data_IF_063191421029
#
_entry.id   IF_063191421029
#
_cell.length_a   1.000
_cell.length_b   1.000
_cell.length_c   1.000
_cell.angle_alpha   90.00
_cell.angle_beta   90.00
_cell.angle_gamma   90.00
#
_symmetry.space_group_name_H-M   'P 1'
#
loop_
_entity.id
_entity.type
_entity.pdbx_description
1 polymer ?
#
# COMPACT_ATOMS: atom_id res chain seq x y z
N UNK A 1 -37.97 4.06 -19.85
CA UNK A 1 -37.95 4.59 -18.86
C UNK A 1 -37.21 3.96 -17.41
N UNK A 2 -36.15 3.06 -17.35
CA UNK A 2 -36.17 2.02 -16.78
C UNK A 2 -35.49 3.17 -15.10
N UNK A 3 -36.51 3.22 -14.15
CA UNK A 3 -36.15 3.99 -13.35
C UNK A 3 -34.85 4.03 -12.54
N UNK A 4 -33.86 4.64 -12.02
CA UNK A 4 -32.92 4.27 -10.89
C UNK A 4 -32.90 3.59 -9.92
N UNK A 5 -33.92 3.97 -9.56
CA UNK A 5 -34.51 2.82 -8.11
C UNK A 5 -34.54 1.64 -8.52
N UNK A 6 -35.13 0.67 -10.05
CA UNK A 6 -35.40 -0.29 -9.71
C UNK A 6 -33.89 -0.92 -10.37
N UNK A 7 -32.81 -0.37 -10.93
CA UNK A 7 -31.77 -0.82 -10.89
C UNK A 7 -30.51 -0.62 -10.00
N UNK A 8 -31.05 -0.08 -8.68
CA UNK A 8 -30.53 -0.34 -7.13
C UNK A 8 -30.77 -1.40 -6.36
N UNK A 9 -32.48 -1.46 -6.96
CA UNK A 9 -33.39 -2.45 -6.27
C UNK A 9 -32.52 -4.05 -6.12
N UNK A 10 -32.17 -4.28 -7.77
CA UNK A 10 -31.26 -5.30 -8.65
C UNK A 10 -30.08 -5.22 -7.84
N UNK A 11 -29.24 -4.65 -6.87
CA UNK A 11 -28.10 -4.44 -6.76
C UNK A 11 -27.01 -3.67 -7.53
N UNK A 12 -27.69 -3.02 -8.35
CA UNK A 12 -26.54 -2.16 -9.26
C UNK A 12 -25.81 -1.33 -8.77
N UNK A 13 -24.86 -0.84 -8.47
CA UNK A 13 -24.32 0.13 -7.97
C UNK A 13 -23.75 1.30 -9.00
N UNK A 14 -24.35 1.55 -9.78
CA UNK A 14 -24.46 2.65 -11.05
C UNK A 14 -24.58 3.96 -10.23
N UNK A 15 -23.73 4.80 -10.54
CA UNK A 15 -23.84 6.47 -9.98
C UNK A 15 -23.93 7.05 -11.93
N UNK A 16 -25.42 7.51 -12.06
CA UNK A 16 -25.63 8.51 -12.84
C UNK A 16 -25.23 10.29 -12.85
N UNK A 17 -23.92 10.46 -13.24
CA UNK A 17 -23.55 11.82 -13.04
C UNK A 17 -24.46 12.58 -13.92
N UNK A 18 -25.08 13.55 -13.73
CA UNK A 18 -25.35 14.97 -14.40
C UNK A 18 -24.25 15.81 -15.19
N UNK A 19 -23.55 15.52 -16.26
CA UNK A 19 -22.42 15.87 -16.69
C UNK A 19 -23.06 17.63 -17.09
N UNK A 20 -22.48 18.21 -16.02
CA UNK A 20 -22.19 19.37 -16.22
C UNK A 20 -20.95 19.43 -17.33
N UNK A 21 -20.93 20.89 -18.42
CA UNK A 21 -19.71 20.79 -18.74
C UNK A 21 -18.92 21.45 -18.59
N UNK A 22 -18.71 21.22 -16.98
CA UNK A 22 -17.25 22.27 -16.33
C UNK A 22 -15.97 20.76 -16.23
N UNK A 23 -14.65 21.30 -16.55
CA UNK A 23 -14.13 20.64 -16.15
C UNK A 23 -13.54 19.40 -15.45
N UNK A 24 -14.32 20.19 -14.02
CA UNK A 24 -14.27 19.56 -12.85
C UNK A 24 -15.60 18.27 -12.92
N UNK A 25 -16.50 18.94 -13.47
CA UNK A 25 -17.46 17.66 -13.13
C UNK A 25 -17.41 16.73 -14.34
N UNK A 26 -16.85 16.80 -15.16
CA UNK A 26 -16.30 16.08 -15.95
C UNK A 26 -15.31 15.16 -15.50
N UNK A 27 -14.46 15.86 -14.87
CA UNK A 27 -12.99 14.61 -13.95
C UNK A 27 -14.32 14.11 -13.07
N UNK A 28 -14.33 14.30 -12.29
CA UNK A 28 -15.43 13.64 -10.86
C UNK A 28 -16.06 12.06 -12.06
N UNK A 29 -17.02 12.31 -12.78
CA UNK A 29 -17.56 11.71 -13.50
C UNK A 29 -16.80 10.58 -14.34
N UNK A 30 -15.95 10.92 -14.56
CA UNK A 30 -14.97 9.76 -15.13
C UNK A 30 -14.39 9.19 -13.91
N UNK A 31 -14.07 9.51 -13.10
CA UNK A 31 -13.60 9.15 -11.35
C UNK A 31 -14.45 8.10 -11.12
N UNK A 32 -15.45 8.87 -11.25
CA UNK A 32 -16.86 8.00 -10.73
C UNK A 32 -16.62 6.52 -11.34
N UNK A 33 -16.94 6.99 -12.96
CA UNK A 33 -17.16 5.80 -13.80
C UNK A 33 -16.23 4.43 -13.45
N UNK A 34 -14.82 5.62 -13.29
CA UNK A 34 -13.40 4.67 -13.46
C UNK A 34 -13.73 3.82 -12.02
N UNK A 35 -14.27 4.27 -10.99
CA UNK A 35 -14.26 3.80 -9.78
C UNK A 35 -15.58 2.54 -9.80
N UNK A 36 -16.43 2.78 -10.62
CA UNK A 36 -17.82 2.06 -10.58
C UNK A 36 -17.30 0.45 -11.53
N UNK A 37 -16.37 1.02 -12.62
CA UNK A 37 -15.73 0.00 -13.47
C UNK A 37 -14.72 -0.62 -12.51
N UNK A 38 -13.82 -0.54 -11.79
CA UNK A 38 -13.09 -0.97 -11.19
C UNK A 38 -13.67 -1.82 -9.68
N UNK A 39 -14.84 -1.67 -9.58
CA UNK A 39 -15.70 -2.27 -8.48
C UNK A 39 -16.17 -3.59 -9.36
N UNK A 40 -16.96 -3.32 -10.23
CA UNK A 40 -18.02 -4.21 -11.33
C UNK A 40 -16.14 -5.08 -11.56
N UNK A 41 -15.17 -4.65 -12.06
CA UNK A 41 -14.52 -5.66 -12.47
C UNK A 41 -13.70 -6.63 -11.37
N UNK A 42 -13.52 -5.97 -10.05
CA UNK A 42 -13.36 -6.82 -8.90
C UNK A 42 -14.38 -7.98 -8.48
N UNK A 43 -15.30 -7.49 -8.60
CA UNK A 43 -16.70 -8.29 -8.65
C UNK A 43 -16.85 -9.17 -9.55
N UNK A 44 -17.10 -8.99 -10.94
CA UNK A 44 -16.88 -9.86 -11.97
C UNK A 44 -15.94 -10.41 -12.53
N UNK A 45 -14.59 -10.22 -11.51
CA UNK A 45 -13.36 -11.31 -11.53
C UNK A 45 -13.46 -12.15 -10.70
N UNK A 46 -14.67 -12.00 -9.58
CA UNK A 46 -15.18 -13.16 -8.39
C UNK A 46 -16.09 -14.12 -9.27
N UNK A 47 -16.98 -13.89 -10.01
CA UNK A 47 -18.22 -14.50 -11.15
C UNK A 47 -17.86 -15.10 -11.90
N UNK A 48 -17.27 -14.68 -13.06
CA UNK A 48 -16.94 -15.62 -14.10
C UNK A 48 -15.70 -16.87 -14.03
N UNK A 49 -16.36 -17.40 -13.43
CA UNK A 49 -15.76 -19.20 -14.30
C UNK A 49 -14.58 -19.46 -14.17
N UNK A 50 -13.15 -19.12 -14.47
CA UNK A 50 -12.09 -19.57 -14.62
C UNK A 50 -10.88 -19.66 -13.25
N UNK A 51 -10.99 -18.46 -12.76
CA UNK A 51 -10.45 -18.58 -11.17
C UNK A 51 -10.96 -18.84 -9.69
N UNK A 52 -10.89 -19.94 -9.45
CA UNK A 52 -11.54 -20.69 -8.40
C UNK A 52 -12.15 -19.26 -7.39
N UNK A 53 -13.30 -19.55 -7.33
CA UNK A 53 -14.12 -18.90 -6.67
C UNK A 53 -13.62 -18.57 -5.05
N UNK A 54 -13.02 -16.89 -5.33
CA UNK A 54 -12.29 -17.05 -3.53
C UNK A 54 -13.11 -16.51 -2.61
N UNK A 55 -13.26 -17.77 -1.81
CA UNK A 55 -14.05 -17.33 -0.43
C UNK A 55 -13.46 -16.53 0.28
N UNK A 56 -14.19 -15.82 0.77
CA UNK A 56 -13.55 -14.71 1.94
C UNK A 56 -13.47 -15.37 3.09
N UNK A 57 -12.59 -15.26 4.09
CA UNK A 57 -12.57 -15.60 5.09
C UNK A 57 -13.52 -15.42 6.20
N UNK A 58 -14.05 -15.96 7.08
CA UNK A 58 -14.99 -15.14 8.25
C UNK A 58 -14.44 -14.77 8.98
N UNK A 59 -14.60 -12.91 9.21
CA UNK A 59 -13.75 -12.48 10.40
C UNK A 59 -15.21 -11.58 11.00
N UNK A 60 -14.85 -11.10 12.12
CA UNK A 60 -15.61 -10.17 13.31
C UNK A 60 -14.44 -8.72 13.15
N UNK A 61 -15.28 -8.09 12.87
CA UNK A 61 -14.09 -6.80 12.52
C UNK A 61 -14.24 -6.14 14.02
N UNK A 62 -13.06 -5.56 14.88
CA UNK A 62 -12.65 -4.71 16.02
C UNK A 62 -13.94 -4.48 15.91
N UNK A 63 -14.35 -3.91 17.36
CA UNK A 63 -15.40 -3.34 17.79
C UNK A 63 -14.54 -2.00 18.86
N UNK A 64 -15.22 -1.01 18.31
CA UNK A 64 -14.14 0.16 19.41
C UNK A 64 -14.19 0.29 20.82
N UNK A 65 -15.52 -0.01 21.22
CA UNK A 65 -15.14 0.09 22.80
C UNK A 65 -15.02 -1.40 23.45
N UNK A 66 -14.64 -2.50 22.83
CA UNK A 66 -14.23 -3.63 23.11
C UNK A 66 -12.66 -4.03 23.95
N UNK A 67 -12.17 -3.34 25.01
CA UNK A 67 -11.42 -3.62 25.62
C UNK A 67 -10.63 -5.34 25.53
N UNK A 68 -11.45 -6.27 25.61
CA UNK A 68 -11.72 -7.69 25.81
C UNK A 68 -11.32 -8.27 23.96
N UNK A 69 -10.21 -7.91 24.10
CA UNK A 69 -9.52 -8.33 22.52
C UNK A 69 -8.98 -10.25 22.31
N UNK A 70 -9.29 -11.12 21.73
CA UNK A 70 -8.89 -12.57 21.43
C UNK A 70 -7.78 -12.21 20.67
N UNK A 71 -6.74 -13.58 21.15
CA UNK A 71 -5.34 -13.32 20.33
C UNK A 71 -4.81 -14.84 20.02
N UNK A 72 -4.56 -14.76 18.73
CA UNK A 72 -3.55 -15.86 18.37
C UNK A 72 -2.18 -16.07 18.71
N UNK A 73 -1.54 -16.78 19.17
CA UNK A 73 -0.05 -16.59 19.42
C UNK A 73 0.18 -17.58 18.33
N UNK A 74 1.84 -17.25 17.70
CA UNK A 74 1.77 -18.10 16.35
C UNK A 74 3.50 -18.29 17.12
N UNK A 75 4.06 -19.54 17.07
CA UNK A 75 5.17 -19.76 18.16
C UNK A 75 6.47 -20.58 16.92
N UNK A 76 6.06 -21.42 16.06
CA UNK A 76 6.37 -22.64 15.78
C UNK A 76 6.66 -21.87 14.04
N UNK A 77 8.62 -22.34 13.98
CA UNK A 77 9.28 -21.90 12.95
C UNK A 77 9.12 -20.64 12.00
N UNK A 78 8.89 -19.59 13.40
CA UNK A 78 9.05 -18.36 12.93
C UNK A 78 10.52 -17.66 11.98
N UNK A 79 10.14 -16.95 10.94
CA UNK A 79 11.17 -16.23 10.43
C UNK A 79 10.84 -14.78 9.54
N UNK A 80 11.77 -14.14 9.87
CA UNK A 80 11.42 -12.93 9.13
C UNK A 80 12.53 -12.13 7.92
N UNK A 81 11.63 -11.72 6.80
CA UNK A 81 12.49 -11.66 5.71
C UNK A 81 12.29 -10.09 5.13
N UNK A 82 13.03 -9.34 4.48
CA UNK A 82 13.13 -7.96 3.76
C UNK A 82 13.41 -8.27 2.48
N UNK A 83 12.97 -7.58 1.61
CA UNK A 83 12.99 -7.61 0.28
C UNK A 83 14.29 -6.31 0.19
N UNK A 84 15.05 -7.01 -0.92
CA UNK A 84 16.63 -6.60 -1.09
C UNK A 84 16.48 -6.51 -2.97
N UNK A 85 16.16 -5.14 -3.02
CA UNK A 85 16.34 -4.58 -4.61
C UNK A 85 17.48 -4.99 -5.32
N UNK A 86 18.86 -4.34 -4.53
CA UNK A 86 20.13 -4.30 -4.81
C UNK A 86 20.69 -5.80 -5.73
N UNK A 87 19.94 -7.14 -5.11
CA UNK A 87 20.76 -8.48 -5.47
C UNK A 87 19.50 -8.58 -6.95
N UNK A 88 18.82 -8.22 -7.67
CA UNK A 88 17.56 -7.79 -8.44
C UNK A 88 18.51 -7.94 -10.08
N UNK A 89 19.42 -7.64 -10.01
CA UNK A 89 20.38 -7.70 -11.27
C UNK A 89 21.09 -9.06 -11.50
N UNK A 90 21.73 -9.56 -10.43
CA UNK A 90 23.17 -10.69 -10.88
C UNK A 90 22.47 -12.16 -11.25
N UNK A 91 21.39 -12.96 -11.21
CA UNK A 91 20.87 -13.63 -11.83
C UNK A 91 19.74 -14.67 -12.44
N UNK A 92 19.72 -14.88 -13.85
CA UNK A 92 17.88 -15.42 -13.79
C UNK A 92 18.36 -17.00 -13.10
N UNK A 93 17.25 -17.29 -11.92
CA UNK A 93 17.63 -18.23 -11.48
C UNK A 93 16.93 -18.66 -9.95
N UNK A 94 17.76 -17.69 -8.99
CA UNK A 94 17.95 -16.96 -8.10
C UNK A 94 16.95 -16.90 -6.86
N UNK A 95 16.38 -16.99 -6.04
CA UNK A 95 15.14 -16.73 -5.72
C UNK A 95 15.51 -15.85 -4.15
N UNK A 96 17.05 -15.27 -4.65
CA UNK A 96 16.86 -14.55 -3.67
C UNK A 96 17.09 -13.33 -3.04
N UNK A 97 15.61 -12.53 -3.66
CA UNK A 97 16.23 -11.55 -3.80
C UNK A 97 14.90 -10.94 -1.76
N UNK A 98 14.98 -12.37 -1.02
CA UNK A 98 14.72 -12.21 -0.12
C UNK A 98 15.44 -12.81 1.17
N UNK A 99 16.11 -11.70 1.84
CA UNK A 99 16.96 -12.19 3.04
C UNK A 99 16.42 -12.08 4.40
N UNK A 100 16.38 -13.58 4.91
CA UNK A 100 16.19 -13.48 6.74
C UNK A 100 16.93 -12.81 7.38
N UNK A 101 16.34 -11.70 7.96
CA UNK A 101 16.70 -11.44 9.21
C UNK A 101 16.76 -11.14 10.26
N UNK A 102 17.01 -11.17 11.49
CA UNK A 102 16.51 -11.03 12.69
C UNK A 102 15.46 -10.14 13.00
N UNK A 103 15.19 -11.30 14.29
CA UNK A 103 13.58 -10.26 14.51
C UNK A 103 13.85 -8.54 15.26
N UNK A 104 12.99 -7.90 15.50
CA UNK A 104 13.09 -6.56 15.85
C UNK A 104 13.70 -6.87 17.62
N UNK A 105 12.91 -7.90 18.49
CA UNK A 105 13.60 -8.18 19.48
C UNK A 105 14.28 -9.61 19.31
N UNK A 106 15.70 -9.78 19.90
CA UNK A 106 16.52 -10.36 19.56
C UNK A 106 16.05 -11.92 20.25
N UNK A 107 15.36 -11.36 21.09
CA UNK A 107 14.39 -12.33 22.06
C UNK A 107 13.30 -12.81 21.66
N UNK A 108 12.78 -12.40 20.62
CA UNK A 108 11.37 -12.83 20.07
C UNK A 108 11.73 -14.43 19.77
N UNK A 109 10.48 -15.02 20.52
CA UNK A 109 10.28 -16.20 20.38
C UNK A 109 8.62 -16.50 19.72
N UNK A 110 8.34 -15.65 19.74
CA UNK A 110 6.36 -15.84 19.57
C UNK A 110 5.75 -14.43 18.14
N UNK A 111 4.98 -14.35 17.56
CA UNK A 111 3.97 -13.87 17.40
C UNK A 111 2.66 -13.89 17.79
N UNK A 112 2.26 -12.29 18.65
CA UNK A 112 0.86 -11.93 18.82
C UNK A 112 0.53 -11.02 17.41
N UNK A 113 -0.63 -11.76 17.28
CA UNK A 113 -1.70 -11.52 16.16
C UNK A 113 -2.83 -11.33 17.13
N UNK A 114 -3.60 -9.97 16.95
CA UNK A 114 -5.10 -10.09 17.37
C UNK A 114 -5.80 -11.03 16.21
N UNK A 115 -7.07 -11.73 16.73
CA UNK A 115 -8.03 -12.10 16.12
C UNK A 115 -8.82 -11.29 14.94
N UNK A 116 -9.01 -10.40 15.43
CA UNK A 116 -10.57 -9.65 15.24
C UNK A 116 -9.54 -8.36 14.40
N UNK A 117 -9.48 -7.99 12.98
CA UNK A 117 -9.03 -7.18 12.17
C UNK A 117 -9.41 -5.93 12.81
N UNK A 118 -8.77 -4.57 12.48
CA UNK A 118 -8.71 -3.04 12.96
C UNK A 118 -9.32 -2.89 11.84
N UNK A 119 -9.09 -3.25 10.31
CA UNK A 119 -9.14 -2.64 9.09
C UNK A 119 -9.49 -3.61 7.79
N UNK A 120 -10.35 -3.12 7.06
CA UNK A 120 -10.52 -3.78 6.13
C UNK A 120 -10.10 -3.17 5.03
N UNK A 121 -9.57 -3.78 3.97
CA UNK A 121 -9.14 -3.22 2.36
C UNK A 121 -9.94 -4.11 1.47
N UNK A 122 -9.68 -4.05 0.20
CA UNK A 122 -10.25 -4.88 -1.02
C UNK A 122 -9.83 -6.21 -0.84
N UNK A 123 -8.42 -6.55 -0.77
CA UNK A 123 -7.86 -7.47 -1.22
C UNK A 123 -7.48 -7.85 0.34
N UNK A 124 -7.39 -7.35 1.49
CA UNK A 124 -6.53 -7.72 2.73
C UNK A 124 -7.18 -7.29 3.80
N UNK A 125 -7.38 -7.94 5.27
CA UNK A 125 -7.39 -7.55 6.43
C UNK A 125 -6.17 -6.92 7.07
N UNK A 126 -6.49 -5.71 7.96
CA UNK A 126 -5.33 -5.41 8.66
C UNK A 126 -5.46 -5.72 10.23
N UNK A 127 -4.37 -6.37 11.02
CA UNK A 127 -4.28 -6.62 12.02
C UNK A 127 -3.49 -6.17 13.00
N UNK A 128 -3.60 -5.64 14.62
CA UNK A 128 -2.74 -5.52 15.56
C UNK A 128 -1.63 -6.89 15.63
N UNK A 129 -0.51 -6.36 15.57
CA UNK A 129 0.86 -7.33 15.67
C UNK A 129 1.68 -7.17 16.60
N UNK A 130 2.30 -7.87 17.22
CA UNK A 130 3.52 -7.90 18.38
C UNK A 130 4.12 -8.82 18.06
N UNK A 131 5.76 -8.48 18.76
CA UNK A 131 7.04 -9.87 18.53
C UNK A 131 6.53 -10.32 20.26
N UNK A 132 6.67 -11.42 20.79
CA UNK A 132 6.10 -11.60 22.15
C UNK A 132 7.68 -12.74 22.14
N UNK A 133 8.34 -12.29 23.62
CA UNK A 133 9.21 -13.15 23.81
C UNK A 133 8.92 -13.99 25.51
N UNK A 134 9.46 -15.45 25.58
CA UNK A 134 8.94 -16.16 26.80
C UNK A 134 10.11 -15.84 27.52
N UNK A 135 8.88 -15.86 29.15
CA UNK A 135 10.19 -16.24 30.11
C UNK A 135 9.87 -17.56 30.84
N UNK A 136 11.13 -18.18 31.79
CA UNK A 136 11.07 -19.21 32.50
C UNK A 136 10.56 -18.60 34.33
N UNK A 137 9.10 -18.91 34.92
CA UNK A 137 9.19 -18.03 36.17
C UNK A 137 10.20 -19.35 36.51
N UNK A 138 10.06 -18.91 38.06
CA UNK A 138 11.29 -19.83 39.31
C UNK A 138 10.42 -20.99 39.08
N UNK A 139 8.83 -21.38 39.21
CA UNK A 139 8.45 -22.01 38.98
C UNK A 139 8.36 -23.42 37.51
N UNK A 140 9.24 -23.07 36.99
CA UNK A 140 9.26 -23.47 35.73
C UNK A 140 8.50 -23.15 34.82
N UNK A 141 7.30 -22.42 34.92
CA UNK A 141 6.06 -21.96 33.80
C UNK A 141 6.69 -21.22 32.56
N UNK A 142 6.31 -21.44 31.36
CA UNK A 142 6.36 -20.52 30.45
C UNK A 142 5.57 -18.78 30.81
N UNK A 143 5.90 -18.04 30.38
CA UNK A 143 4.96 -16.96 30.61
C UNK A 143 5.53 -15.90 29.14
N UNK A 144 4.05 -15.98 27.90
CA UNK A 144 4.54 -15.14 27.21
C UNK A 144 4.01 -13.41 27.67
N UNK A 145 5.13 -12.58 26.96
CA UNK A 145 5.05 -11.59 27.43
C UNK A 145 5.17 -10.29 26.13
N UNK A 146 3.85 -9.62 25.73
CA UNK A 146 4.57 -8.72 24.29
C UNK A 146 5.69 -7.62 24.55
N UNK A 147 6.16 -7.76 23.69
CA UNK A 147 7.94 -7.14 23.18
C UNK A 147 7.69 -5.90 22.13
N UNK A 148 8.72 -5.03 21.94
CA UNK A 148 8.51 -3.56 21.13
C UNK A 148 7.16 -2.76 20.63
N UNK A 149 7.13 -2.19 19.99
CA UNK A 149 6.12 -1.20 19.38
C UNK A 149 4.75 -2.16 18.93
N UNK A 150 3.38 -1.51 18.95
CA UNK A 150 2.89 -2.84 18.09
C UNK A 150 2.89 -2.41 16.74
N UNK A 151 2.63 -3.05 15.78
CA UNK A 151 2.55 -2.76 14.55
C UNK A 151 1.13 -3.34 14.05
N UNK A 152 1.39 -3.55 12.52
CA UNK A 152 0.14 -3.74 11.69
C UNK A 152 0.31 -5.14 10.91
N UNK A 153 0.21 -6.64 10.98
CA UNK A 153 -0.11 -7.65 10.06
C UNK A 153 -0.87 -7.60 9.03
N UNK A 154 -0.67 -7.48 7.87
CA UNK A 154 -1.53 -7.46 6.60
C UNK A 154 -1.33 -9.18 6.14
N UNK A 155 -3.44 -9.67 5.92
CA UNK A 155 -3.01 -10.83 5.14
C UNK A 155 -4.10 -10.86 3.97
N UNK A 156 -4.44 -11.66 3.42
CA UNK A 156 -5.31 -11.99 2.65
C UNK A 156 -6.56 -11.98 3.13
N UNK A 157 -7.91 -11.62 2.82
CA UNK A 157 -8.81 -11.58 2.76
C UNK A 157 -10.18 -12.48 2.27
N UNK A 158 -9.18 -13.73 1.65
CA UNK A 158 -9.37 -14.53 0.64
C UNK A 158 -9.02 -15.29 0.88
N UNK A 159 -9.37 -16.86 1.22
CA UNK A 159 -8.82 -17.72 1.61
C UNK A 159 -8.23 -18.41 0.33
N UNK A 160 -6.63 -18.50 0.19
CA UNK A 160 -5.51 -18.76 -0.70
C UNK A 160 -4.95 -20.35 -0.21
N UNK A 161 -4.47 -20.82 -1.13
CA UNK A 161 -3.92 -22.07 -0.80
C UNK A 161 -2.27 -21.65 -0.66
N UNK A 162 -1.76 -20.46 -1.37
CA UNK A 162 -0.59 -19.80 -1.10
C UNK A 162 -0.13 -18.87 -0.71
N UNK A 163 0.84 -18.36 0.11
CA UNK A 163 0.69 -17.24 0.94
C UNK A 163 1.62 -15.91 0.12
N UNK A 164 1.90 -16.36 -1.26
CA UNK A 164 2.70 -15.59 -2.68
C UNK A 164 2.34 -14.57 -2.32
N UNK A 165 0.67 -13.75 -2.23
CA UNK A 165 0.35 -12.25 -2.01
C UNK A 165 1.29 -11.35 -0.93
N UNK A 166 1.33 -12.17 0.29
CA UNK A 166 2.25 -10.78 0.96
C UNK A 166 3.67 -10.83 0.49
N UNK A 167 4.07 -11.59 -0.07
CA UNK A 167 5.98 -11.46 -0.92
C UNK A 167 5.85 -10.08 -1.83
N UNK A 168 4.62 -10.37 -3.09
CA UNK A 168 4.74 -9.72 -3.88
C UNK A 168 4.10 -7.93 -3.34
N UNK A 169 3.16 -8.22 -2.07
CA UNK A 169 2.80 -6.47 -2.01
C UNK A 169 4.09 -5.65 -1.69
N UNK A 170 4.67 -7.01 -0.50
CA UNK A 170 5.89 -6.29 0.41
C UNK A 170 7.06 -5.53 -0.99
N UNK A 171 6.81 -6.51 -1.73
CA UNK A 171 8.10 -5.76 -3.35
C UNK A 171 7.54 -4.54 -3.62
N UNK A 172 5.94 -4.26 -3.70
CA UNK A 172 6.25 -3.18 -4.81
C UNK A 172 5.64 -2.04 -3.48
N UNK A 173 5.36 -2.01 -2.48
CA UNK A 173 6.02 -1.52 -1.15
C UNK A 173 7.25 -0.83 -1.37
N UNK A 174 8.49 -1.40 -1.54
CA UNK A 174 9.77 -1.10 -1.52
C UNK A 174 9.96 -0.59 -2.73
N UNK A 175 9.11 -0.77 -4.02
CA UNK A 175 9.36 -0.17 -5.09
C UNK A 175 8.95 1.80 -4.69
N UNK A 176 7.17 1.88 -4.40
CA UNK A 176 6.75 2.80 -4.33
C UNK A 176 7.80 3.69 -3.20
N UNK A 177 8.47 2.84 -1.95
CA UNK A 177 9.65 3.63 -1.20
C UNK A 177 10.89 4.16 -2.02
N UNK A 178 11.51 3.18 -2.58
CA UNK A 178 11.88 3.73 -4.04
C UNK A 178 11.89 4.81 -5.11
N UNK A 179 10.57 5.09 -5.14
CA UNK A 179 10.03 6.01 -6.26
C UNK A 179 9.70 7.53 -5.10
N UNK A 180 9.74 7.40 -3.74
CA UNK A 180 9.30 8.49 -2.90
C UNK A 180 10.59 9.12 -2.83
N UNK A 181 11.30 8.44 -2.35
CA UNK A 181 13.06 8.70 -2.84
C UNK A 181 13.42 9.91 -3.62
N UNK A 182 13.17 9.25 -5.02
CA UNK A 182 13.80 9.71 -6.45
C UNK A 182 13.10 11.05 -6.36
N UNK A 183 11.77 11.24 -5.58
CA UNK A 183 10.51 12.26 -5.58
C UNK A 183 11.26 13.09 -5.07
N UNK A 184 11.46 13.11 -3.61
CA UNK A 184 11.89 14.16 -2.81
C UNK A 184 12.86 14.43 -2.90
N UNK A 185 14.14 13.70 -3.66
CA UNK A 185 15.23 14.17 -4.15
C UNK A 185 15.02 15.36 -5.57
N UNK A 186 13.75 14.97 -6.35
CA UNK A 186 13.88 15.66 -7.03
C UNK A 186 13.51 16.97 -6.79
N UNK A 187 12.23 16.99 -5.63
CA UNK A 187 12.09 18.10 -5.17
C UNK A 187 12.85 18.52 -4.30
N UNK A 188 13.34 18.49 -3.66
CA UNK A 188 14.60 19.20 -2.99
C UNK A 188 15.77 20.07 -4.54
N UNK A 189 15.29 19.49 -5.38
CA UNK A 189 16.39 19.92 -6.12
C UNK A 189 16.20 21.36 -7.35
N UNK A 190 14.75 21.14 -7.06
CA UNK A 190 13.59 22.11 -8.12
C UNK A 190 13.91 23.33 -7.82
N UNK A 191 14.13 23.85 -8.03
CA UNK A 191 14.37 25.57 -7.92
C UNK A 191 12.60 26.25 -7.58
N UNK A 192 11.87 25.89 -8.50
CA UNK A 192 10.55 26.44 -8.63
C UNK A 192 9.97 26.06 -7.45
N UNK A 193 9.79 24.54 -6.83
CA UNK A 193 9.55 24.38 -5.77
C UNK A 193 10.05 24.46 -4.54
N UNK A 194 10.60 25.28 -4.47
CA UNK A 194 11.64 25.95 -3.33
C UNK A 194 9.99 27.34 -2.94
N UNK A 195 10.33 27.34 -1.74
CA UNK A 195 9.10 27.97 -0.93
C UNK A 195 9.91 29.60 -1.25
N UNK A 196 9.08 30.71 -1.40
CA UNK A 196 9.33 32.32 -1.70
C UNK A 196 10.52 32.75 -0.81
N UNK A 197 10.02 32.75 0.88
CA UNK A 197 10.41 33.38 1.80
C UNK A 197 11.20 32.01 2.56
N UNK A 198 11.08 31.36 3.12
CA UNK A 198 12.26 30.60 3.78
C UNK A 198 12.08 29.06 3.77
N UNK A 199 13.48 28.12 4.20
CA UNK A 199 13.73 26.65 3.96
C UNK A 199 12.52 26.21 4.61
N UNK A 200 11.60 26.40 5.71
CA UNK A 200 11.42 25.80 6.56
C UNK A 200 9.40 25.25 5.56
N UNK A 201 9.40 26.20 4.45
CA UNK A 201 8.18 25.66 3.59
C UNK A 201 8.70 25.09 2.51
N UNK A 202 9.46 23.96 2.47
CA UNK A 202 9.42 22.78 1.65
C UNK A 202 8.30 22.28 1.20
N UNK A 203 7.72 21.34 0.23
CA UNK A 203 7.06 20.81 0.48
C UNK A 203 7.00 19.61 1.48
N UNK A 204 6.33 18.98 2.00
CA UNK A 204 6.94 17.95 3.19
C UNK A 204 7.19 16.39 2.32
N UNK A 205 8.13 15.82 2.50
CA UNK A 205 8.69 14.72 1.97
C UNK A 205 7.59 13.64 2.72
N UNK A 206 7.71 12.76 1.38
CA UNK A 206 6.00 11.57 1.35
C UNK A 206 7.70 10.41 1.63
N UNK A 207 6.96 8.90 2.71
CA UNK A 207 7.81 7.95 2.83
C UNK A 207 6.96 6.83 2.66
N UNK A 208 7.22 5.77 2.05
CA UNK A 208 6.28 4.63 2.51
C UNK A 208 6.89 3.63 3.73
N UNK A 209 6.05 3.14 4.44
CA UNK A 209 5.88 2.30 5.45
C UNK A 209 7.15 1.03 4.84
N UNK A 210 8.28 0.83 5.75
CA UNK A 210 9.22 -0.15 5.53
C UNK A 210 8.40 -1.56 6.26
N UNK A 211 8.14 -2.24 5.11
CA UNK A 211 7.34 -3.31 5.37
C UNK A 211 8.56 -4.83 5.28
N UNK A 212 8.14 -5.94 6.01
CA UNK A 212 8.73 -6.93 6.13
C UNK A 212 7.96 -8.57 5.98
N UNK A 213 8.10 -9.62 5.59
CA UNK A 213 7.49 -10.89 5.74
C UNK A 213 7.82 -11.50 6.90
N UNK A 214 6.59 -11.56 7.39
CA UNK A 214 6.86 -13.04 8.86
C UNK A 214 6.58 -14.23 8.36
N UNK A 215 6.93 -15.27 8.15
CA UNK A 215 6.33 -16.52 7.97
C UNK A 215 6.71 -17.13 9.45
N UNK A 216 5.79 -17.91 8.91
CA UNK A 216 5.64 -18.76 10.00
C UNK A 216 4.48 -20.49 9.70
N UNK A 217 4.15 -21.10 10.79
CA UNK A 217 3.27 -22.76 10.85
C UNK A 217 2.74 -22.16 12.00
N UNK A 218 1.25 -22.53 11.23
CA UNK A 218 -0.06 -22.44 11.98
C UNK A 218 0.19 -23.66 12.83
N UNK A 219 -0.62 -23.61 13.66
CA UNK A 219 -1.66 -24.98 14.48
C UNK A 219 -2.05 -26.45 13.06
N UNK A 220 -1.71 -25.72 12.30
CA UNK A 220 -2.22 -26.67 11.63
C UNK A 220 -0.89 -27.52 10.85
N UNK A 221 0.24 -27.31 10.80
CA UNK A 221 1.44 -26.88 10.40
C UNK A 221 1.12 -26.26 8.90
N UNK A 222 -0.01 -25.90 8.42
CA UNK A 222 0.36 -24.85 7.37
C UNK A 222 1.28 -23.46 6.99
N UNK A 223 2.33 -23.40 6.30
CA UNK A 223 2.99 -22.42 6.25
C UNK A 223 2.02 -20.93 5.57
N UNK A 224 2.31 -20.25 6.92
CA UNK A 224 1.48 -18.64 6.42
C UNK A 224 2.81 -17.95 6.16
N UNK A 225 2.28 -16.42 5.92
CA UNK A 225 3.31 -15.21 5.46
C UNK A 225 2.22 -14.30 5.77
N UNK A 226 2.72 -13.16 6.26
CA UNK A 226 2.04 -11.86 7.03
C UNK A 226 2.95 -10.79 6.64
N UNK A 227 3.04 -9.74 5.50
CA UNK A 227 2.85 -8.36 5.64
C UNK A 227 3.26 -7.42 6.79
N UNK A 228 3.78 -6.87 7.40
CA UNK A 228 3.73 -6.46 8.72
C UNK A 228 4.58 -5.12 8.36
N UNK A 229 4.23 -4.17 9.20
CA UNK A 229 4.83 -2.47 9.32
C UNK A 229 4.49 -2.21 10.30
N UNK A 230 4.88 -0.66 10.32
CA UNK A 230 5.37 0.30 11.54
C UNK A 230 3.65 0.14 11.72
N UNK A 231 2.88 0.57 13.26
CA UNK A 231 1.56 1.05 12.97
C UNK A 231 1.27 2.44 12.94
N UNK A 232 0.48 3.03 12.15
CA UNK A 232 0.25 4.60 11.97
C UNK A 232 -0.72 4.82 12.79
N UNK A 233 -0.24 5.78 13.75
CA UNK A 233 -0.64 6.63 14.81
C UNK A 233 -1.28 8.15 14.33
N UNK A 234 -2.43 7.77 14.83
CA UNK A 234 -4.02 9.23 14.32
C UNK A 234 -4.70 8.84 12.87
N UNK A 235 -5.09 9.49 12.63
CA UNK A 235 -6.42 9.35 11.34
C UNK A 235 -5.49 8.91 9.73
N UNK A 236 -6.00 7.72 10.03
CA UNK A 236 -5.84 7.68 8.30
C UNK A 236 -6.54 8.06 7.71
N UNK A 237 -5.84 8.66 6.44
CA UNK A 237 -6.92 9.15 5.31
C UNK A 237 -6.51 8.42 3.92
N UNK A 238 -7.43 8.06 3.34
CA UNK A 238 -7.04 7.90 1.75
C UNK A 238 -7.01 8.57 0.68
N UNK A 239 -6.29 9.72 0.26
CA UNK A 239 -6.22 10.00 -0.73
C UNK A 239 -6.59 10.65 -1.87
N UNK A 240 -7.12 9.40 -2.67
CA UNK A 240 -7.57 8.75 -3.36
C UNK A 240 -7.49 6.93 -4.04
N UNK A 241 -8.02 6.83 -4.90
CA UNK A 241 -8.12 5.28 -5.24
C UNK A 241 -7.15 5.02 -6.29
N UNK A 242 -6.67 4.00 -6.79
CA UNK A 242 -6.08 3.38 -7.81
C UNK A 242 -7.17 3.43 -9.30
N UNK A 243 -7.92 4.02 -9.41
CA UNK A 243 -8.61 4.17 -10.84
C UNK A 243 -8.95 5.90 -11.35
N UNK A 244 -8.17 6.35 -10.52
CA UNK A 244 -8.52 7.95 -10.54
C UNK A 244 -9.17 9.03 -10.13
N UNK A 245 -9.98 8.39 -9.08
CA UNK A 245 -10.52 8.95 -7.90
C UNK A 245 -10.15 9.63 -6.94
N UNK A 246 -9.82 11.31 -7.02
CA UNK A 246 -8.87 11.86 -5.96
C UNK A 246 -10.67 12.39 -4.77
N UNK A 247 -10.06 12.71 -3.77
CA UNK A 247 -10.38 12.95 -2.49
C UNK A 247 -10.49 14.51 -3.14
N UNK A 248 -11.87 15.51 -2.94
CA UNK A 248 -12.05 16.85 -3.38
C UNK A 248 -12.51 17.13 -2.16
N UNK A 249 -12.71 17.15 -1.46
CA UNK A 249 -12.88 17.27 0.02
C UNK A 249 -12.26 17.08 1.53
N UNK A 250 -11.15 18.11 1.55
CA UNK A 250 -10.73 18.73 2.98
C UNK A 250 -10.50 19.63 2.82
N UNK A 251 -12.07 20.17 3.87
CA UNK A 251 -11.82 21.77 3.89
C UNK A 251 -10.77 22.48 4.91
N UNK A 252 -10.03 21.36 5.95
CA UNK A 252 -9.25 21.73 6.20
C UNK A 252 -7.90 21.12 5.77
N UNK A 253 -8.21 20.19 4.31
CA UNK A 253 -6.50 20.16 4.04
C UNK A 253 -5.24 20.74 3.94
N UNK A 254 -4.36 20.74 4.31
CA UNK A 254 -3.39 21.66 4.36
C UNK A 254 -2.89 22.00 3.46
N UNK A 255 -2.43 22.66 3.13
CA UNK A 255 -1.41 23.88 1.87
C UNK A 255 -0.74 24.28 1.42
N UNK A 256 0.41 24.52 0.67
CA UNK A 256 1.97 24.80 0.64
C UNK A 256 1.65 26.20 -0.48
N UNK A 257 2.20 27.70 0.23
CA UNK A 257 2.20 28.02 -0.38
C UNK A 257 3.60 27.80 -1.63
N UNK A 258 3.47 28.11 -2.97
CA UNK A 258 4.67 27.83 -3.69
C UNK A 258 4.91 28.93 -4.28
N UNK A 259 5.93 29.21 -4.94
CA UNK A 259 6.27 30.34 -6.16
C UNK A 259 5.17 30.36 -6.91
N UNK A 260 4.83 29.41 -7.36
CA UNK A 260 3.88 29.21 -8.72
C UNK A 260 2.71 29.32 -8.00
N UNK A 261 2.60 29.80 -6.69
CA UNK A 261 0.79 29.69 -6.46
C UNK A 261 0.78 28.37 -4.44
N UNK A 262 -0.63 28.39 -4.69
CA UNK A 262 -1.17 27.35 -3.40
C UNK A 262 -1.06 26.41 -4.30
N UNK A 263 -0.87 24.95 -3.35
CA UNK A 263 -0.60 24.12 -3.84
C UNK A 263 -1.31 23.21 -3.14
N UNK A 264 -2.85 22.40 -2.98
CA UNK A 264 -3.18 21.54 -1.70
C UNK A 264 -2.05 20.38 -1.80
N UNK A 265 -2.56 20.27 -0.21
CA UNK A 265 -1.66 18.77 -0.31
C UNK A 265 -1.89 17.16 -0.81
N UNK A 266 -3.03 17.28 -0.83
CA UNK A 266 -4.05 16.55 -1.73
C UNK A 266 -3.45 16.13 -3.26
N UNK A 267 -3.22 17.13 -4.08
CA UNK A 267 -2.59 17.51 -5.26
C UNK A 267 -1.58 16.67 -5.66
N UNK A 268 -0.41 16.64 -4.47
CA UNK A 268 0.51 15.73 -4.89
C UNK A 268 0.64 14.07 -4.55
N UNK A 269 -0.41 13.78 -4.46
CA UNK A 269 -0.68 12.58 -4.00
C UNK A 269 -1.65 11.55 -4.80
N UNK A 270 -1.41 10.55 -5.54
CA UNK A 270 -2.13 9.57 -6.48
C UNK A 270 -1.95 8.13 -6.06
N UNK A 271 -2.70 7.33 -5.91
CA UNK A 271 -3.20 6.20 -5.12
C UNK A 271 -2.35 5.96 -4.12
N UNK A 272 -2.35 6.67 -2.78
CA UNK A 272 -1.95 6.96 -1.93
C UNK A 272 -2.57 6.87 -0.34
N UNK A 273 -2.49 6.21 0.35
CA UNK A 273 -3.03 5.93 1.85
C UNK A 273 -2.28 5.83 3.17
N UNK A 274 -2.57 7.17 3.69
CA UNK A 274 -1.37 6.92 4.72
C UNK A 274 -1.93 8.17 5.72
N UNK A 275 -0.78 8.75 6.34
CA UNK A 275 -1.16 9.87 7.57
C UNK A 275 -0.35 11.09 7.54
N UNK A 276 -0.74 12.13 7.66
CA UNK A 276 -0.04 13.30 7.58
C UNK A 276 0.41 13.35 8.97
N UNK A 277 1.74 12.83 9.18
CA UNK A 277 2.07 13.16 10.48
C UNK A 277 3.12 14.42 10.55
N UNK A 278 2.26 15.14 12.07
CA UNK A 278 2.60 16.45 12.65
C UNK A 278 3.65 16.33 13.41
N UNK A 279 4.23 15.22 14.35
CA UNK A 279 4.61 14.90 15.62
C UNK A 279 6.68 15.58 14.97
N UNK A 280 6.96 15.99 14.13
CA UNK A 280 7.91 16.44 13.90
C UNK A 280 8.30 18.26 13.94
N UNK A 281 9.30 18.59 13.56
CA UNK A 281 9.56 19.87 13.22
C UNK A 281 9.02 20.51 12.14
N UNK A 282 8.98 19.21 11.04
CA UNK A 282 8.63 19.28 9.65
C UNK A 282 7.03 18.38 9.52
N UNK A 283 5.88 18.62 9.14
CA UNK A 283 5.28 17.67 8.69
C UNK A 283 5.84 16.68 7.61
N UNK A 284 5.59 15.23 7.76
CA UNK A 284 5.58 14.27 6.82
C UNK A 284 4.59 13.64 6.84
N UNK A 285 4.46 13.10 5.10
CA UNK A 285 3.64 11.88 4.76
C UNK A 285 4.24 10.68 4.95
N UNK A 286 3.33 9.99 6.04
CA UNK A 286 3.78 8.48 6.04
C UNK A 286 2.79 7.55 5.43
N UNK A 287 3.23 7.13 4.10
CA UNK A 287 2.35 6.27 3.18
C UNK A 287 2.20 4.77 3.65
N UNK A 288 1.33 4.37 3.01
CA UNK A 288 1.24 2.30 2.86
C UNK A 288 0.64 2.23 2.07
N UNK A 289 0.84 0.80 1.78
CA UNK A 289 -0.19 -0.14 0.37
C UNK A 289 -0.24 0.81 -0.73
N UNK A 290 0.53 0.74 -1.42
CA UNK A 290 0.72 1.57 -2.62
C UNK A 290 0.24 0.39 -3.82
N UNK A 291 -0.56 1.17 -5.10
CA UNK A 291 -0.78 0.37 -6.34
C UNK A 291 0.08 1.05 -7.39
N UNK A 292 0.89 0.42 -7.86
CA UNK A 292 1.84 0.90 -9.07
C UNK A 292 1.25 0.29 -10.30
N UNK A 293 0.43 0.81 -11.15
CA UNK A 293 -0.18 0.57 -12.59
C UNK A 293 1.03 1.09 -13.52
N UNK A 294 1.83 -0.13 -14.35
CA UNK A 294 2.15 -0.04 -15.44
C UNK A 294 2.12 -0.36 -16.91
N UNK A 295 2.63 0.21 -17.72
CA UNK A 295 2.66 -0.31 -19.05
C UNK A 295 2.53 -1.62 -19.49
N UNK A 296 1.71 -2.56 -20.17
CA UNK A 296 2.07 -3.65 -20.54
C UNK A 296 3.48 -3.99 -21.14
N UNK A 297 4.22 -4.47 -20.29
CA UNK A 297 6.01 -4.81 -20.31
C UNK A 297 5.99 -6.35 -20.50
N UNK A 298 6.33 -6.93 -21.89
CA UNK A 298 6.72 -8.17 -21.83
C UNK A 298 8.20 -8.04 -21.60
N UNK A 299 8.87 -8.97 -20.76
CA UNK A 299 10.13 -9.57 -20.79
C UNK A 299 10.54 -10.31 -21.69
N UNK A 300 11.96 -10.31 -22.23
CA UNK A 300 12.40 -11.10 -22.99
C UNK A 300 12.32 -12.21 -23.15
N UNK A 301 11.05 -12.91 -22.81
CA UNK A 301 11.15 -14.16 -22.62
C UNK A 301 9.42 -14.10 -23.06
N UNK A 302 8.32 -13.06 -22.98
CA UNK A 302 7.03 -12.98 -23.50
C UNK A 302 6.60 -12.73 -22.83
N UNK A 303 6.93 -13.06 -21.29
CA UNK A 303 5.81 -12.59 -20.38
C UNK A 303 5.85 -11.33 -19.56
N UNK A 304 4.31 -11.29 -19.15
CA UNK A 304 3.83 -9.85 -18.75
C UNK A 304 4.99 -10.04 -17.59
N UNK A 305 5.49 -8.70 -17.60
CA UNK A 305 5.90 -7.56 -15.97
C UNK A 305 4.17 -7.53 -15.47
N UNK A 306 3.94 -7.39 -14.40
CA UNK A 306 2.93 -6.72 -13.15
C UNK A 306 3.17 -6.61 -12.02
N UNK A 307 2.38 -5.49 -11.24
CA UNK A 307 2.65 -5.45 -9.92
C UNK A 307 1.43 -5.64 -9.45
N UNK A 308 0.90 -7.21 -9.41
CA UNK A 308 -0.20 -7.60 -9.19
C UNK A 308 -1.43 -7.63 -9.46
N UNK A 309 -2.24 -7.76 -9.04
CA UNK A 309 -3.96 -7.80 -9.57
C UNK A 309 -4.28 -6.54 -9.55
N UNK A 310 -3.93 -5.71 -8.71
CA UNK A 310 -4.42 -4.13 -8.72
C UNK A 310 -3.50 -3.07 -10.12
N UNK A 311 -2.39 -3.67 -10.46
CA UNK A 311 -1.90 -3.03 -12.14
C UNK A 311 -3.17 -3.38 -12.87
N UNK A 312 -3.63 -2.15 -13.27
CA UNK A 312 -4.93 -1.98 -13.91
C UNK A 312 -4.28 -2.10 -15.49
N UNK A 313 -2.86 -1.95 -15.72
CA UNK A 313 -2.58 -1.57 -16.84
C UNK A 313 -2.54 -0.56 -17.95
N UNK A 314 -3.69 0.11 -17.39
CA UNK A 314 -3.71 1.88 -18.03
C UNK A 314 -3.70 2.73 -17.00
N UNK A 315 -2.68 3.56 -17.39
CA UNK A 315 -2.56 4.45 -16.60
C UNK A 315 -3.62 5.36 -16.89
N UNK A 316 -4.95 5.69 -16.22
CA UNK A 316 -5.65 7.05 -16.73
C UNK A 316 -4.15 8.17 -15.96
N UNK A 317 -4.72 9.44 -17.01
CA UNK A 317 -3.37 10.44 -17.50
C UNK A 317 -2.79 10.95 -15.93
N UNK A 318 -3.74 10.59 -14.95
CA UNK A 318 -3.37 11.17 -13.84
C UNK A 318 -3.24 9.83 -12.33
N UNK A 319 -2.43 8.99 -13.28
CA UNK A 319 -1.88 7.82 -12.19
C UNK A 319 -0.27 7.83 -12.19
N UNK A 320 0.22 8.56 -11.71
CA UNK A 320 2.05 8.90 -11.65
C UNK A 320 2.65 8.32 -12.92
N UNK A 321 2.56 8.75 -13.44
CA UNK A 321 3.46 8.44 -14.98
C UNK A 321 4.91 9.23 -14.99
N UNK A 322 5.47 7.85 -14.04
CA UNK A 322 6.83 8.48 -14.19
C UNK A 322 7.41 8.23 -15.46
N UNK A 323 7.75 8.62 -16.34
CA UNK A 323 8.36 8.07 -17.78
C UNK A 323 9.79 7.69 -17.29
N UNK A 324 9.82 6.25 -17.04
CA UNK A 324 11.33 5.63 -18.25
C UNK A 324 11.60 6.45 -19.14
N UNK A 325 12.25 7.11 -18.90
CA UNK A 325 12.68 8.22 -20.54
C UNK A 325 14.02 7.66 -20.01
N UNK A 326 14.56 6.56 -21.53
CA UNK A 326 16.00 6.19 -21.64
C UNK A 326 16.80 6.85 -21.01
N UNK A 327 18.28 6.47 -20.54
CA UNK A 327 19.61 7.10 -20.46
C UNK A 327 19.96 7.02 -22.06
N UNK A 328 19.46 7.82 -22.53
CA UNK A 328 20.52 8.68 -23.89
C UNK A 328 20.83 9.71 -23.90
N UNK A 329 21.15 10.38 -22.85
CA UNK A 329 22.39 11.51 -22.92
C UNK A 329 22.90 11.11 -23.82
N UNK A 330 23.19 11.54 -25.36
CA UNK A 330 23.47 11.67 -26.28
C UNK A 330 25.20 12.53 -25.95
N UNK A 331 26.07 12.04 -25.56
CA UNK A 331 27.61 13.00 -25.65
C UNK A 331 27.80 12.66 -27.69
N UNK A 332 28.82 13.80 -27.76
CA UNK A 332 28.74 14.85 -29.06
C UNK A 332 27.66 15.86 -29.51
N UNK A 333 28.17 16.90 -30.20
CA UNK A 333 29.56 17.40 -30.39
C UNK A 333 29.49 18.85 -30.14
N UNK A 334 30.64 19.42 -29.41
CA UNK A 334 31.38 20.42 -29.60
C UNK A 334 32.77 20.36 -29.61
N UNK A 335 32.87 19.98 -31.43
CA UNK A 335 34.23 20.26 -31.40
C UNK A 335 34.17 20.11 -33.17
N UNK A 336 35.05 21.47 -33.93
CA UNK A 336 34.72 21.90 -35.31
C UNK A 336 33.77 23.20 -35.96
N UNK A 337 34.57 24.20 -35.52
CA UNK A 337 33.56 25.60 -36.18
C UNK A 337 34.28 27.01 -35.79
#
# INVERSE_FOLDING_TARGET
MLSITTAKLYGAQGQFNHAGLNPTSMSSTLSSIATSMTTTRNELCSVTGEKLNKMEKNFVMKQKDNKHCSYRIESKLIARYRYISEFAIKRPGDSEHWRKISFFNKACAGLFIEKDPLGKGGERLAYIFQELVVTTTTEGKQHWSKVGKPMVAKESRFIERESKGAFNFCRIQHKADTLAKLFNEAVRKAPMLKPAIDEVSLPPPIYFLRCTIYQYFNNKAEKRALLVEDFLQGKFTKFNSNNGYVREDDPNGASIELVTGTALLTDFVQALGGILDMEGRLPVFRLTDPAICSKPKKDRQGKKMSYGKTDLQTCLQYCLCWFESDTHWSKSEEDEG
#
